data_IF_387267005838
#
_entry.id   IF_387267005838
#
_cell.length_a   1.000
_cell.length_b   1.000
_cell.length_c   1.000
_cell.angle_alpha   90.00
_cell.angle_beta   90.00
_cell.angle_gamma   90.00
#
_symmetry.space_group_name_H-M   'P 1'
#
loop_
_entity.id
_entity.type
_entity.pdbx_description
1 polymer ?
#
# COMPACT_ATOMS: atom_id res chain seq x y z
N UNK A 1 -70.39 16.22 -18.96
CA UNK A 1 -69.58 16.18 -19.84
C UNK A 1 -68.38 17.01 -20.13
N UNK A 2 -68.45 17.91 -19.36
CA UNK A 2 -67.39 19.54 -19.62
C UNK A 2 -66.16 18.77 -18.58
N UNK A 3 -66.38 18.09 -17.58
CA UNK A 3 -65.21 17.60 -16.95
C UNK A 3 -64.22 16.91 -17.17
N UNK A 4 -64.80 16.01 -18.12
CA UNK A 4 -64.03 14.94 -18.76
C UNK A 4 -62.68 15.30 -19.77
N UNK A 5 -63.55 16.47 -20.50
CA UNK A 5 -62.96 17.17 -21.33
C UNK A 5 -61.41 18.07 -21.46
N UNK A 6 -61.77 18.27 -19.67
CA UNK A 6 -60.74 19.54 -19.75
C UNK A 6 -59.12 18.38 -18.62
N UNK A 7 -59.80 17.44 -18.70
CA UNK A 7 -58.84 16.61 -17.97
C UNK A 7 -57.86 15.63 -18.92
N UNK A 8 -58.71 15.39 -19.88
CA UNK A 8 -57.69 14.91 -21.10
C UNK A 8 -56.95 15.60 -21.83
N UNK A 9 -57.72 17.14 -21.48
CA UNK A 9 -56.13 17.45 -22.40
C UNK A 9 -55.00 17.82 -21.63
N UNK A 10 -54.86 18.04 -20.47
CA UNK A 10 -53.68 18.21 -18.88
C UNK A 10 -53.13 16.76 -19.03
N UNK A 11 -53.38 15.80 -19.46
CA UNK A 11 -52.53 14.50 -19.65
C UNK A 11 -51.73 14.38 -20.56
N UNK A 12 -52.06 15.21 -22.11
CA UNK A 12 -51.33 14.68 -23.40
C UNK A 12 -49.69 15.54 -23.01
N UNK A 13 -49.62 16.80 -22.58
CA UNK A 13 -48.29 17.34 -22.71
C UNK A 13 -48.05 17.44 -21.36
N UNK A 14 -46.44 16.38 -21.00
CA UNK A 14 -45.91 17.00 -19.29
C UNK A 14 -44.77 18.42 -20.03
N UNK A 15 -44.49 18.50 -19.13
CA UNK A 15 -44.06 20.13 -18.52
C UNK A 15 -42.87 20.14 -17.65
N UNK A 16 -41.73 19.59 -17.32
CA UNK A 16 -40.88 19.78 -16.24
C UNK A 16 -40.41 20.46 -15.59
N UNK A 17 -40.36 21.08 -14.42
CA UNK A 17 -39.73 21.94 -13.96
C UNK A 17 -38.08 21.55 -14.26
N UNK A 18 -37.45 22.89 -13.79
CA UNK A 18 -36.07 22.79 -13.85
C UNK A 18 -35.58 21.56 -13.02
N UNK A 19 -35.54 21.90 -11.75
CA UNK A 19 -34.96 21.01 -10.85
C UNK A 19 -35.58 19.44 -10.85
N UNK A 20 -37.15 19.47 -11.70
CA UNK A 20 -37.88 17.44 -11.99
C UNK A 20 -36.66 17.50 -12.99
N UNK A 21 -36.39 17.99 -13.96
CA UNK A 21 -35.51 18.30 -15.66
C UNK A 21 -34.28 17.52 -14.65
N UNK A 22 -33.27 18.48 -14.03
CA UNK A 22 -32.15 18.52 -13.52
C UNK A 22 -32.33 16.62 -12.95
N UNK A 23 -32.85 16.52 -12.34
CA UNK A 23 -33.20 15.42 -11.07
C UNK A 23 -33.00 14.13 -12.14
N UNK A 24 -34.00 14.22 -13.23
CA UNK A 24 -34.27 13.15 -14.12
C UNK A 24 -33.21 12.83 -14.88
N UNK A 25 -32.56 13.75 -15.08
CA UNK A 25 -30.84 13.59 -15.89
C UNK A 25 -30.11 13.22 -15.11
N UNK A 26 -30.08 13.11 -13.73
CA UNK A 26 -29.35 12.71 -12.97
C UNK A 26 -29.46 11.32 -12.92
N UNK A 27 -30.33 10.93 -12.74
CA UNK A 27 -31.15 9.54 -12.68
C UNK A 27 -30.27 8.45 -13.89
N UNK A 28 -30.55 9.18 -15.49
CA UNK A 28 -30.04 8.56 -16.10
C UNK A 28 -29.05 8.64 -16.33
N UNK A 29 -27.76 9.26 -15.66
CA UNK A 29 -26.60 9.24 -15.70
C UNK A 29 -25.90 8.18 -14.92
N UNK A 30 -26.60 7.77 -13.86
CA UNK A 30 -25.93 6.87 -13.09
C UNK A 30 -25.67 5.56 -13.33
N UNK A 31 -24.82 5.07 -13.14
CA UNK A 31 -23.87 3.91 -13.97
C UNK A 31 -24.34 2.45 -13.36
N UNK A 32 -25.06 2.80 -12.08
CA UNK A 32 -26.27 1.70 -11.29
C UNK A 32 -27.62 2.01 -11.05
N UNK A 33 -28.31 1.88 -11.89
CA UNK A 33 -30.14 2.20 -11.67
C UNK A 33 -31.16 1.23 -11.93
N UNK A 34 -31.97 1.22 -11.66
CA UNK A 34 -32.96 -0.08 -11.41
C UNK A 34 -33.64 0.38 -13.54
N UNK A 35 -33.42 -0.43 -13.81
CA UNK A 35 -34.11 -0.35 -15.43
C UNK A 35 -35.15 0.42 -15.74
N UNK A 36 -36.52 -0.46 -14.86
CA UNK A 36 -37.36 0.65 -14.76
C UNK A 36 -37.50 1.80 -14.17
N UNK A 37 -36.65 2.45 -13.57
CA UNK A 37 -36.67 3.77 -13.14
C UNK A 37 -35.83 4.64 -14.46
N UNK A 38 -35.03 3.72 -14.85
CA UNK A 38 -34.43 4.53 -15.82
C UNK A 38 -35.11 4.66 -17.09
N UNK A 39 -35.96 3.64 -17.22
CA UNK A 39 -36.95 3.94 -18.11
C UNK A 39 -38.48 4.78 -18.11
N UNK A 40 -38.43 4.95 -16.82
CA UNK A 40 -39.21 5.85 -16.47
C UNK A 40 -38.64 7.36 -16.40
N UNK A 41 -37.98 7.56 -16.30
CA UNK A 41 -36.80 8.98 -16.14
C UNK A 41 -36.65 9.31 -17.47
N UNK A 42 -36.32 8.49 -18.53
CA UNK A 42 -36.31 8.78 -19.83
C UNK A 42 -37.31 9.19 -20.59
N UNK A 43 -38.52 8.30 -20.11
CA UNK A 43 -40.00 8.56 -20.81
C UNK A 43 -40.35 9.96 -20.36
N UNK A 44 -40.01 10.50 -19.29
CA UNK A 44 -40.65 11.96 -18.86
C UNK A 44 -39.37 12.95 -19.52
N UNK A 45 -38.36 12.67 -19.96
CA UNK A 45 -37.31 13.91 -20.74
C UNK A 45 -37.68 13.57 -22.01
N UNK A 46 -38.30 12.70 -22.34
CA UNK A 46 -38.50 12.76 -23.99
C UNK A 46 -40.04 13.13 -23.81
N UNK A 47 -40.97 13.27 -23.07
CA UNK A 47 -41.81 14.52 -23.11
C UNK A 47 -41.87 15.65 -22.66
N UNK A 48 -41.12 15.96 -22.02
CA UNK A 48 -40.61 17.51 -21.88
C UNK A 48 -40.08 17.82 -23.25
N UNK A 49 -38.75 16.94 -23.98
CA UNK A 49 -38.45 17.38 -25.22
C UNK A 49 -39.72 17.17 -26.30
N UNK A 50 -40.76 17.30 -26.10
CA UNK A 50 -41.69 17.21 -27.17
C UNK A 50 -41.88 15.99 -28.07
N UNK A 51 -41.46 14.80 -27.56
CA UNK A 51 -42.01 13.46 -28.78
C UNK A 51 -43.13 13.01 -27.85
N UNK A 52 -43.71 12.68 -29.00
CA UNK A 52 -45.13 11.91 -29.31
C UNK A 52 -45.40 10.50 -28.55
N UNK A 53 -45.98 10.20 -27.83
CA UNK A 53 -46.04 8.97 -27.10
C UNK A 53 -46.20 7.59 -27.78
N UNK A 54 -46.66 7.75 -28.68
CA UNK A 54 -46.12 6.52 -29.46
C UNK A 54 -44.50 6.29 -30.02
N UNK A 55 -43.86 7.46 -30.26
CA UNK A 55 -42.57 7.27 -30.55
C UNK A 55 -41.68 6.73 -29.13
N UNK A 56 -42.41 7.36 -28.03
CA UNK A 56 -41.51 7.20 -26.70
C UNK A 56 -41.75 5.58 -26.01
N UNK A 57 -43.02 4.94 -26.88
CA UNK A 57 -42.93 3.87 -26.68
C UNK A 57 -42.58 2.63 -27.45
N UNK A 58 -41.66 3.53 -28.55
CA UNK A 58 -41.21 2.38 -29.58
C UNK A 58 -39.54 2.52 -29.15
N UNK A 59 -39.08 4.12 -28.41
CA UNK A 59 -37.71 4.43 -28.05
C UNK A 59 -37.36 3.30 -26.70
N UNK A 60 -38.41 3.07 -26.04
CA UNK A 60 -38.31 2.39 -24.70
C UNK A 60 -38.82 1.20 -24.33
N UNK A 61 -39.45 0.56 -25.61
CA UNK A 61 -40.01 -1.04 -25.86
C UNK A 61 -41.00 -1.14 -24.59
N UNK A 62 -41.85 0.11 -24.34
CA UNK A 62 -42.99 0.02 -23.76
C UNK A 62 -44.47 -0.31 -24.46
N UNK A 63 -45.82 -0.76 -23.45
CA UNK A 63 -46.68 -0.38 -23.87
C UNK A 63 -47.29 1.19 -23.56
N UNK A 64 -48.27 1.47 -24.68
CA UNK A 64 -48.98 2.92 -24.59
C UNK A 64 -49.76 3.01 -23.36
N UNK A 65 -50.72 2.42 -22.46
CA UNK A 65 -50.96 1.79 -21.45
C UNK A 65 -50.28 1.95 -20.06
N UNK A 66 -48.98 1.90 -20.55
CA UNK A 66 -47.68 1.50 -19.25
C UNK A 66 -47.52 3.22 -19.22
N UNK A 67 -47.27 3.88 -20.30
CA UNK A 67 -47.26 5.40 -20.38
C UNK A 67 -47.60 5.92 -19.81
N UNK A 68 -49.04 5.74 -19.96
CA UNK A 68 -50.24 6.03 -19.40
C UNK A 68 -50.27 6.53 -17.95
N UNK A 69 -50.17 5.20 -17.62
CA UNK A 69 -50.59 5.06 -16.07
C UNK A 69 -49.08 5.67 -15.41
N UNK A 70 -48.03 5.56 -15.87
CA UNK A 70 -46.97 6.65 -15.77
C UNK A 70 -47.53 7.84 -15.38
N UNK A 71 -47.69 8.72 -16.48
CA UNK A 71 -48.26 10.09 -16.65
C UNK A 71 -48.97 10.50 -15.29
N UNK A 72 -50.52 9.18 -15.22
CA UNK A 72 -51.10 9.59 -13.88
C UNK A 72 -50.48 9.37 -12.57
N UNK A 73 -49.45 8.46 -12.60
CA UNK A 73 -48.48 8.38 -11.52
C UNK A 73 -47.88 9.67 -10.51
N UNK A 74 -46.82 10.09 -12.01
CA UNK A 74 -46.33 11.41 -11.51
C UNK A 74 -46.96 12.59 -11.57
N UNK A 75 -48.18 12.72 -12.11
CA UNK A 75 -48.72 13.62 -11.40
C UNK A 75 -49.60 14.15 -10.42
N UNK A 76 -49.59 12.55 -9.45
CA UNK A 76 -50.25 12.59 -8.14
C UNK A 76 -48.89 12.59 -6.98
N UNK A 77 -47.79 11.78 -7.58
CA UNK A 77 -46.39 11.48 -6.75
C UNK A 77 -45.27 12.43 -7.06
N UNK A 78 -45.49 13.46 -7.90
CA UNK A 78 -43.73 14.00 -8.40
C UNK A 78 -43.08 12.80 -8.27
N UNK A 79 -41.56 13.52 -8.32
CA UNK A 79 -40.40 12.95 -8.35
C UNK A 79 -40.47 11.35 -7.12
N UNK A 80 -40.89 11.45 -6.36
CA UNK A 80 -41.45 10.36 -5.41
C UNK A 80 -41.77 9.30 -6.55
N UNK A 81 -42.33 8.99 -7.70
CA UNK A 81 -42.53 8.29 -8.55
C UNK A 81 -41.58 7.28 -9.04
N UNK A 82 -40.48 8.23 -9.43
CA UNK A 82 -39.46 7.63 -9.27
C UNK A 82 -38.44 6.72 -8.60
N UNK A 83 -39.31 6.23 -7.33
CA UNK A 83 -38.73 5.41 -6.21
C UNK A 83 -37.74 5.91 -5.71
N UNK A 84 -37.13 7.57 -6.25
CA UNK A 84 -36.24 8.22 -5.39
C UNK A 84 -37.19 7.93 -3.81
N UNK A 85 -36.61 6.98 -2.92
CA UNK A 85 -37.03 7.27 -1.95
C UNK A 85 -36.05 8.16 -1.37
N UNK A 86 -37.09 8.76 -0.50
CA UNK A 86 -35.74 10.06 0.35
C UNK A 86 -35.12 8.73 1.12
N UNK A 87 -34.19 8.52 0.83
CA UNK A 87 -32.76 7.79 1.58
C UNK A 87 -32.90 9.48 2.88
N UNK A 88 -34.22 9.54 3.28
CA UNK A 88 -33.44 9.78 4.62
C UNK A 88 -32.36 8.98 5.44
N UNK A 89 -31.50 9.62 5.02
CA UNK A 89 -30.27 9.34 6.05
C UNK A 89 -30.66 8.54 7.02
N UNK A 90 -30.66 7.18 7.00
CA UNK A 90 -30.70 6.61 8.77
C UNK A 90 -30.39 7.08 9.18
N UNK A 91 -30.58 7.65 10.19
CA UNK A 91 -30.01 8.39 11.18
C UNK A 91 -29.35 7.27 12.26
N UNK A 92 -27.74 7.52 11.92
CA UNK A 92 -27.29 6.69 12.51
C UNK A 92 -27.17 6.51 13.90
N UNK A 93 -27.05 5.40 14.62
CA UNK A 93 -27.83 5.42 16.19
C UNK A 93 -27.24 6.48 17.11
N UNK A 94 -25.93 7.04 16.40
CA UNK A 94 -25.14 8.14 16.90
C UNK A 94 -25.80 9.13 16.53
N UNK A 95 -26.08 10.31 17.39
CA UNK A 95 -26.17 11.76 17.03
C UNK A 95 -24.72 12.48 16.23
N UNK A 96 -24.85 13.56 15.60
CA UNK A 96 -23.48 14.36 15.13
C UNK A 96 -22.83 14.56 15.83
N UNK A 97 -22.96 14.82 17.94
CA UNK A 97 -22.42 15.52 18.67
C UNK A 97 -21.90 14.07 18.88
N UNK A 98 -22.82 13.20 19.32
CA UNK A 98 -21.79 11.89 19.41
C UNK A 98 -20.86 11.10 18.85
N UNK A 99 -21.00 11.27 17.51
CA UNK A 99 -20.08 10.52 16.41
C UNK A 99 -18.66 12.35 16.49
N UNK A 100 -19.15 13.60 16.68
CA UNK A 100 -17.88 13.99 16.45
C UNK A 100 -16.74 13.58 18.35
N UNK A 101 -17.59 13.04 19.25
CA UNK A 101 -17.29 12.58 20.60
C UNK A 101 -16.42 11.86 20.47
N UNK A 102 -17.00 10.58 19.60
CA UNK A 102 -16.25 9.45 19.15
C UNK A 102 -14.63 9.70 18.01
N UNK A 103 -14.95 10.52 17.33
CA UNK A 103 -14.02 11.22 16.67
C UNK A 103 -12.67 11.49 16.99
N UNK A 104 -13.37 12.21 18.17
CA UNK A 104 -12.17 13.14 19.32
C UNK A 104 -11.45 12.15 19.59
N UNK A 105 -12.20 11.48 20.82
CA UNK A 105 -11.72 10.08 21.56
C UNK A 105 -10.62 9.17 20.17
N UNK A 106 -10.74 8.48 20.05
CA UNK A 106 -10.04 7.41 18.80
C UNK A 106 -8.97 8.53 17.97
N UNK A 107 -9.57 9.66 17.79
CA UNK A 107 -8.10 10.28 17.24
C UNK A 107 -6.96 10.12 18.29
N UNK A 108 -7.68 10.53 19.68
CA UNK A 108 -6.75 10.69 20.39
C UNK A 108 -5.93 9.11 21.49
N UNK A 109 -6.84 8.30 20.99
CA UNK A 109 -6.61 6.68 21.56
C UNK A 109 -7.12 5.99 20.62
N UNK A 110 -5.80 5.03 20.02
CA UNK A 110 -6.39 4.33 18.98
C UNK A 110 -7.10 2.89 19.66
N UNK A 111 -7.99 2.76 19.15
CA UNK A 111 -8.54 0.92 19.26
C UNK A 111 -7.42 0.14 18.57
N UNK A 112 -7.71 -0.90 19.34
CA UNK A 112 -7.11 -2.44 18.85
C UNK A 112 -7.92 -2.90 17.96
N UNK A 113 -9.35 -3.26 18.17
CA UNK A 113 -9.99 -3.56 17.45
C UNK A 113 -11.55 -3.19 17.66
N UNK A 114 -12.75 -3.48 16.70
CA UNK A 114 -14.18 -2.90 16.65
C UNK A 114 -14.66 -3.53 17.65
N UNK A 115 -14.19 -4.19 18.67
CA UNK A 115 -14.86 -4.59 19.95
C UNK A 115 -14.36 -3.23 20.77
N UNK A 116 -13.67 -3.01 20.85
CA UNK A 116 -13.06 -1.60 22.12
C UNK A 116 -14.11 -0.37 21.44
N UNK A 117 -14.23 -0.50 20.29
CA UNK A 117 -15.23 0.91 19.54
C UNK A 117 -16.29 0.65 20.06
N UNK A 118 -16.95 -0.77 19.89
CA UNK A 118 -18.41 -1.06 20.55
C UNK A 118 -18.17 -0.99 21.86
N UNK A 119 -17.32 -1.35 22.96
CA UNK A 119 -16.84 -1.10 24.07
C UNK A 119 -17.19 0.52 24.46
N UNK A 120 -16.46 1.26 24.26
CA UNK A 120 -16.74 2.74 24.26
C UNK A 120 -17.93 3.73 23.98
N UNK A 121 -18.44 3.49 22.67
CA UNK A 121 -19.63 3.83 22.12
C UNK A 121 -21.06 3.22 23.59
N UNK A 122 -20.95 1.83 23.96
CA UNK A 122 -22.13 1.35 24.82
C UNK A 122 -21.86 2.55 26.22
N UNK A 123 -20.36 2.41 26.65
CA UNK A 123 -20.24 3.05 28.20
C UNK A 123 -20.75 4.56 27.70
N UNK A 124 -20.19 5.27 26.92
CA UNK A 124 -20.21 6.92 26.70
C UNK A 124 -21.88 7.20 25.96
N UNK A 125 -22.58 6.55 24.90
CA UNK A 125 -23.56 7.11 24.56
C UNK A 125 -25.12 5.70 24.17
N UNK A 126 -24.23 4.93 25.39
CA UNK A 126 -25.67 3.65 25.53
C UNK A 126 -26.12 3.23 24.56
N UNK A 127 -25.30 3.16 23.20
CA UNK A 127 -26.08 2.67 22.79
C UNK A 127 -25.17 1.20 21.97
N UNK A 128 -25.81 0.39 21.41
CA UNK A 128 -25.15 -1.02 21.58
C UNK A 128 -24.77 -1.09 20.07
N UNK A 129 -23.30 -1.65 19.52
CA UNK A 129 -22.84 -1.75 17.96
C UNK A 129 -22.84 -3.34 17.89
N UNK A 130 -22.72 -3.98 16.79
CA UNK A 130 -21.90 -4.59 16.22
C UNK A 130 -20.81 -4.31 16.01
N UNK A 131 -19.69 -5.33 16.08
CA UNK A 131 -18.45 -5.28 15.35
C UNK A 131 -18.55 -4.70 14.00
N UNK A 132 -19.11 -5.21 12.95
CA UNK A 132 -19.03 -4.82 11.84
C UNK A 132 -19.86 -3.48 11.63
N UNK A 133 -20.44 -3.03 12.71
CA UNK A 133 -21.51 -1.86 12.21
C UNK A 133 -20.47 -0.81 12.88
N UNK A 134 -19.46 -0.92 14.01
CA UNK A 134 -18.23 0.17 14.27
C UNK A 134 -17.59 -0.04 13.62
N UNK A 135 -16.71 -1.10 12.68
CA UNK A 135 -15.97 -0.95 11.89
C UNK A 135 -16.52 0.02 10.30
N UNK A 136 -17.50 0.20 10.18
CA UNK A 136 -18.41 0.93 9.24
C UNK A 136 -18.29 2.07 9.61
N UNK A 137 -18.84 2.45 10.70
CA UNK A 137 -18.83 3.91 11.89
C UNK A 137 -17.32 4.67 11.79
N UNK A 138 -16.59 3.66 12.37
CA UNK A 138 -14.98 4.45 12.06
C UNK A 138 -14.72 4.36 10.56
N UNK A 139 -14.66 3.97 9.59
CA UNK A 139 -14.91 4.44 7.95
C UNK A 139 -15.27 5.61 7.70
N UNK A 140 -16.62 5.78 8.06
CA UNK A 140 -17.38 7.19 7.95
C UNK A 140 -16.78 7.84 8.48
N UNK A 141 -16.38 8.13 9.99
CA UNK A 141 -15.25 8.71 10.48
C UNK A 141 -13.88 9.35 10.18
N UNK A 142 -13.49 8.51 9.41
CA UNK A 142 -12.58 8.60 8.65
C UNK A 142 -11.10 7.94 8.87
N UNK A 143 -11.22 6.61 10.11
CA UNK A 143 -10.25 6.28 10.30
C UNK A 143 -10.19 4.26 9.17
N UNK A 144 -9.01 4.26 9.70
CA UNK A 144 -8.91 2.90 8.55
C UNK A 144 -8.01 2.17 9.45
N UNK A 145 -7.87 0.90 9.61
CA UNK A 145 -7.59 -0.32 10.42
C UNK A 145 -6.05 -0.53 9.69
N UNK A 146 -5.34 0.01 10.18
CA UNK A 146 -4.03 -0.65 10.01
C UNK A 146 -2.80 -0.57 10.49
N UNK A 147 -1.68 -1.04 10.80
CA UNK A 147 -0.81 -1.26 11.26
C UNK A 147 0.33 -0.21 11.44
N UNK A 148 0.72 0.65 12.67
CA UNK A 148 1.77 1.82 12.12
C UNK A 148 3.04 1.26 11.62
N UNK A 149 3.40 2.50 10.50
CA UNK A 149 5.23 2.14 10.40
C UNK A 149 6.35 2.28 11.72
N UNK A 150 6.87 1.11 11.93
CA UNK A 150 8.02 1.52 12.53
C UNK A 150 9.38 2.15 12.10
N UNK A 151 9.18 3.35 13.03
CA UNK A 151 10.68 4.05 12.71
C UNK A 151 11.50 4.41 13.62
N UNK A 152 12.68 4.83 13.16
CA UNK A 152 13.40 5.07 14.18
C UNK A 152 13.34 6.40 15.59
N UNK A 153 13.35 5.78 16.40
CA UNK A 153 13.39 7.12 17.20
C UNK A 153 14.49 8.24 17.12
N UNK A 154 15.58 7.19 17.31
CA UNK A 154 16.62 8.42 16.80
C UNK A 154 17.30 9.27 15.36
N UNK A 155 16.44 9.05 14.87
CA UNK A 155 16.77 9.46 13.56
C UNK A 155 17.00 10.76 13.39
N UNK A 156 17.83 11.08 12.91
CA UNK A 156 18.58 12.46 12.93
C UNK A 156 18.38 13.27 11.19
N UNK A 157 17.14 14.20 11.04
CA UNK A 157 17.37 14.39 9.61
C UNK A 157 18.04 15.24 9.14
N UNK A 158 18.86 16.04 9.71
CA UNK A 158 20.36 16.37 9.28
C UNK A 158 21.47 15.88 8.71
N UNK A 159 21.58 14.83 9.45
CA UNK A 159 22.96 13.95 9.33
C UNK A 159 22.03 12.92 8.03
N UNK A 160 20.51 12.62 8.12
CA UNK A 160 20.46 12.09 6.31
C UNK A 160 20.49 13.28 5.28
N UNK A 161 19.89 13.93 5.43
CA UNK A 161 20.37 15.19 4.31
C UNK A 161 21.80 15.30 3.58
N UNK A 162 22.87 15.37 5.06
CA UNK A 162 24.29 15.77 4.85
C UNK A 162 25.06 14.36 4.26
N UNK A 163 23.77 13.01 4.13
CA UNK A 163 24.83 12.06 3.65
C UNK A 163 24.12 12.22 2.37
N UNK A 164 23.21 12.29 2.16
CA UNK A 164 21.75 12.00 0.58
C UNK A 164 22.81 13.27 -0.51
N UNK A 165 23.11 14.54 0.38
CA UNK A 165 24.13 15.28 -0.52
C UNK A 165 25.42 14.77 -0.75
N UNK A 166 26.32 14.00 0.28
CA UNK A 166 27.41 13.68 -0.02
C UNK A 166 27.67 12.40 -0.83
N UNK A 167 26.37 12.08 -1.19
CA UNK A 167 26.35 10.91 -2.05
C UNK A 167 26.11 11.45 -3.09
N UNK A 168 25.23 11.97 -3.23
CA UNK A 168 24.62 12.82 -5.20
C UNK A 168 25.87 13.38 -5.30
N UNK A 169 26.70 14.51 -4.52
CA UNK A 169 27.64 14.77 -4.93
C UNK A 169 29.12 14.02 -5.77
N UNK A 170 29.08 12.73 -4.89
CA UNK A 170 30.04 11.56 -5.64
C UNK A 170 29.30 10.56 -6.81
N UNK A 171 28.19 10.55 -6.83
CA UNK A 171 27.69 10.17 -7.69
C UNK A 171 27.76 11.08 -9.14
N UNK A 172 27.51 12.33 -8.93
CA UNK A 172 27.73 13.22 -9.92
C UNK A 172 29.43 12.97 -10.28
N UNK A 173 30.71 13.09 -9.49
CA UNK A 173 31.88 13.30 -9.83
C UNK A 173 31.93 12.39 -9.97
N UNK A 174 31.81 10.40 -9.79
CA UNK A 174 32.36 9.16 -9.82
C UNK A 174 32.74 8.65 -11.49
N UNK A 175 34.21 8.79 -12.04
CA UNK A 175 34.79 7.93 -12.93
C UNK A 175 34.09 6.95 -13.65
N UNK A 176 34.53 6.92 -14.74
CA UNK A 176 34.10 5.90 -15.45
C UNK A 176 34.81 4.43 -14.85
N UNK A 177 35.93 4.81 -14.10
CA UNK A 177 37.03 3.55 -13.76
C UNK A 177 37.04 3.70 -12.10
N UNK A 178 35.72 4.07 -11.54
CA UNK A 178 34.95 4.27 -9.85
C UNK A 178 33.83 3.04 -9.77
N UNK A 179 33.31 2.80 -8.33
CA UNK A 179 32.48 1.77 -8.53
C UNK A 179 31.90 2.33 -7.03
N UNK A 180 30.67 2.32 -6.88
CA UNK A 180 29.56 2.52 -5.64
C UNK A 180 28.90 1.18 -5.44
N UNK A 181 29.42 1.03 -3.86
CA UNK A 181 28.65 -0.53 -3.82
C UNK A 181 27.91 -0.23 -2.21
N UNK A 182 26.80 -1.08 -1.98
CA UNK A 182 26.57 -0.34 -0.32
C UNK A 182 26.52 -2.02 0.33
N UNK A 183 27.35 -2.04 1.25
CA UNK A 183 27.48 -3.17 2.48
C UNK A 183 26.15 -3.46 3.61
N UNK A 184 26.46 -4.57 3.99
CA UNK A 184 25.30 -4.77 5.37
C UNK A 184 25.51 -6.31 5.13
N UNK A 185 25.15 -6.73 6.60
CA UNK A 185 25.14 -7.92 7.05
C UNK A 185 23.49 -8.83 7.43
N UNK A 186 23.42 -9.81 7.00
CA UNK A 186 21.94 -9.78 7.33
C UNK A 186 21.75 -11.47 8.04
N UNK A 187 21.03 -11.84 8.84
CA UNK A 187 21.17 -12.91 9.98
C UNK A 187 19.98 -14.00 9.42
N UNK A 188 19.85 -14.08 8.34
CA UNK A 188 18.26 -14.63 8.39
C UNK A 188 18.34 -16.47 9.27
N UNK A 189 17.22 -16.71 9.73
CA UNK A 189 17.22 -17.52 11.01
C UNK A 189 16.29 -18.60 9.90
N UNK A 190 16.54 -20.30 10.33
CA UNK A 190 16.18 -21.16 9.82
C UNK A 190 15.02 -21.10 10.70
N UNK A 191 13.55 -20.78 10.52
CA UNK A 191 11.98 -20.50 10.41
C UNK A 191 11.70 -20.03 9.30
N UNK A 192 10.09 -21.13 9.52
CA UNK A 192 9.33 -21.20 8.36
C UNK A 192 8.03 -19.65 8.78
N UNK A 193 8.32 -18.53 7.62
CA UNK A 193 7.88 -17.41 7.78
C UNK A 193 6.55 -16.92 6.83
N UNK A 194 5.25 -17.21 7.67
CA UNK A 194 3.85 -16.98 6.76
C UNK A 194 4.04 -15.42 6.43
N UNK A 195 3.46 -15.46 5.57
CA UNK A 195 3.32 -14.25 4.18
C UNK A 195 2.13 -14.59 2.94
N UNK A 196 1.21 -13.01 3.51
CA UNK A 196 0.20 -13.32 2.71
C UNK A 196 0.40 -13.69 1.35
N UNK A 197 -0.63 -14.30 0.62
CA UNK A 197 -0.60 -15.22 -0.18
C UNK A 197 -2.22 -15.87 -0.82
N UNK A 198 -2.17 -15.74 -2.37
CA UNK A 198 -3.29 -16.55 -2.57
C UNK A 198 -3.37 -18.14 -2.53
N UNK A 199 -4.42 -17.56 -1.22
CA UNK A 199 -4.88 -19.52 -1.08
C UNK A 199 -6.46 -19.50 -1.34
N UNK A 200 -6.81 -21.47 -1.60
CA UNK A 200 -8.47 -21.14 -1.50
C UNK A 200 -9.31 -20.60 -0.47
N UNK A 201 -10.29 -20.07 -0.39
CA UNK A 201 -11.30 -19.99 0.51
C UNK A 201 -11.69 -20.57 1.23
N UNK A 202 -12.08 -21.50 0.70
CA UNK A 202 -12.50 -23.28 1.61
C UNK A 202 -11.51 -24.10 1.89
N UNK A 203 -10.06 -23.64 1.88
CA UNK A 203 -8.97 -24.79 2.62
C UNK A 203 -8.23 -23.82 4.06
N UNK A 204 -8.20 -24.82 4.95
CA UNK A 204 -7.25 -23.90 6.03
C UNK A 204 -5.68 -24.16 5.40
N UNK A 205 -5.14 -23.61 5.33
CA UNK A 205 -3.36 -23.60 5.03
C UNK A 205 -3.01 -23.51 6.29
N UNK A 206 -1.98 -24.30 6.41
CA UNK A 206 -1.07 -24.35 7.51
C UNK A 206 0.31 -24.03 6.57
N UNK A 207 1.31 -23.50 7.46
CA UNK A 207 2.93 -23.90 7.22
C UNK A 207 3.65 -24.52 8.11
N UNK A 208 4.51 -25.70 7.54
CA UNK A 208 4.89 -26.50 8.83
C UNK A 208 6.07 -25.58 9.27
N UNK A 209 6.26 -25.03 10.77
CA UNK A 209 7.16 -24.78 11.56
C UNK A 209 8.31 -25.45 12.07
N UNK A 210 9.51 -24.48 11.67
CA UNK A 210 10.80 -25.30 12.50
C UNK A 210 11.01 -24.78 13.72
N UNK A 211 11.77 -25.17 14.81
CA UNK A 211 11.97 -25.10 16.02
C UNK A 211 13.16 -24.64 16.17
N UNK A 212 14.32 -24.40 15.08
CA UNK A 212 15.33 -24.15 14.89
C UNK A 212 15.92 -23.02 15.26
N UNK A 213 16.61 -22.43 15.66
CA UNK A 213 17.53 -21.02 16.13
C UNK A 213 18.83 -20.86 15.21
N UNK A 214 19.16 -21.96 14.43
CA UNK A 214 19.98 -21.66 13.44
C UNK A 214 19.85 -20.59 12.99
N UNK A 215 21.19 -19.79 12.61
CA UNK A 215 21.02 -18.71 11.82
C UNK A 215 22.37 -18.62 10.28
N UNK A 216 21.75 -18.47 9.42
CA UNK A 216 23.06 -18.18 8.39
C UNK A 216 23.55 -16.27 8.33
N UNK A 217 24.67 -16.23 8.74
CA UNK A 217 25.20 -14.77 8.84
C UNK A 217 26.17 -14.87 7.50
N UNK A 218 25.28 -13.72 6.92
CA UNK A 218 26.02 -13.34 5.41
C UNK A 218 26.63 -11.81 5.36
N UNK A 219 27.39 -11.53 4.87
CA UNK A 219 28.09 -10.23 4.90
C UNK A 219 28.42 -9.74 3.39
N UNK A 220 27.57 -8.69 2.74
CA UNK A 220 27.27 -8.81 1.44
C UNK A 220 27.57 -6.98 1.05
N UNK A 221 27.94 -7.24 -0.38
CA UNK A 221 28.05 -5.72 -1.41
C UNK A 221 27.66 -5.60 -2.58
N UNK A 222 26.63 -4.67 -2.78
CA UNK A 222 25.79 -4.72 -3.80
C UNK A 222 26.03 -3.63 -4.40
N UNK A 223 26.32 -3.50 -5.86
CA UNK A 223 26.78 -2.80 -6.77
C UNK A 223 24.86 -2.32 -7.61
N UNK A 224 24.53 -1.40 -7.55
CA UNK A 224 23.13 -1.34 -7.95
C UNK A 224 23.31 -0.72 -9.89
N UNK A 225 24.31 -0.50 -10.11
CA UNK A 225 24.63 -0.41 -11.74
C UNK A 225 24.62 -1.80 -12.14
N UNK A 226 25.68 -2.74 -11.54
CA UNK A 226 25.72 -3.94 -12.33
C UNK A 226 24.60 -4.95 -11.60
N UNK A 227 24.20 -4.83 -10.58
CA UNK A 227 23.32 -5.72 -9.83
C UNK A 227 24.61 -6.81 -9.43
N UNK A 228 25.80 -6.73 -9.77
CA UNK A 228 26.81 -7.39 -9.01
C UNK A 228 26.41 -7.79 -7.80
N UNK A 229 26.51 -8.64 -6.80
CA UNK A 229 26.50 -9.18 -5.70
C UNK A 229 27.72 -9.93 -4.95
N UNK A 230 28.61 -9.15 -3.93
CA UNK A 230 29.46 -9.85 -3.74
C UNK A 230 29.60 -10.28 -2.31
N UNK A 231 29.40 -11.57 -1.76
CA UNK A 231 29.13 -11.69 -0.12
C UNK A 231 30.29 -13.29 -0.07
N UNK A 232 30.42 -12.81 1.55
CA UNK A 232 31.13 -13.94 2.57
C UNK A 232 30.01 -13.89 3.52
N UNK A 233 30.49 -15.51 3.81
CA UNK A 233 29.42 -16.51 5.20
C UNK A 233 30.32 -16.42 5.91
N UNK A 234 30.25 -16.59 7.53
CA UNK A 234 30.68 -16.85 8.48
C UNK A 234 30.19 -17.38 9.74
N UNK A 235 30.86 -17.47 10.43
CA UNK A 235 30.15 -18.20 11.79
C UNK A 235 29.41 -16.93 12.88
N UNK A 236 30.13 -15.63 12.53
CA UNK A 236 30.08 -14.22 13.17
C UNK A 236 30.13 -13.23 11.96
N UNK A 237 29.36 -12.17 12.05
CA UNK A 237 30.06 -10.85 11.23
C UNK A 237 31.21 -10.12 12.27
N UNK A 238 32.18 -10.32 11.67
CA UNK A 238 33.35 -9.47 12.57
C UNK A 238 34.43 -8.17 11.69
N UNK A 239 35.01 -8.01 12.47
CA UNK A 239 36.49 -7.08 11.58
C UNK A 239 36.58 -7.89 10.31
N UNK A 240 36.73 -9.40 10.47
CA UNK A 240 37.79 -10.44 9.85
C UNK A 240 36.53 -10.60 8.18
N UNK A 241 35.33 -10.92 9.27
CA UNK A 241 34.71 -11.45 7.71
C UNK A 241 34.11 -10.12 6.86
N UNK A 242 34.12 -8.67 7.71
CA UNK A 242 34.83 -7.53 6.75
C UNK A 242 35.87 -7.54 5.85
N UNK A 243 37.11 -7.73 6.54
CA UNK A 243 37.90 -7.77 5.34
C UNK A 243 37.76 -8.65 4.48
N UNK A 244 37.31 -10.20 4.82
CA UNK A 244 37.57 -10.95 3.70
C UNK A 244 36.53 -10.35 2.42
N UNK A 245 35.24 -10.13 3.12
CA UNK A 245 34.43 -9.49 2.13
C UNK A 245 34.83 -8.21 1.13
N UNK A 246 35.77 -7.19 1.86
CA UNK A 246 36.62 -6.39 0.95
C UNK A 246 37.66 -6.84 0.01
N UNK A 247 38.16 -7.59 0.21
CA UNK A 247 39.25 -8.41 -0.39
C UNK A 247 38.41 -9.22 -1.66
N UNK A 248 37.57 -9.66 -1.03
CA UNK A 248 36.91 -10.67 -2.51
C UNK A 248 35.82 -9.11 -3.47
N UNK A 249 35.81 -8.30 -2.83
CA UNK A 249 35.39 -7.52 -3.83
C UNK A 249 35.90 -6.49 -4.38
N UNK A 250 37.29 -6.58 -4.36
CA UNK A 250 38.21 -6.26 -4.58
C UNK A 250 39.16 -6.47 -5.47
N UNK A 251 39.46 -8.14 -5.38
CA UNK A 251 39.88 -9.17 -5.95
C UNK A 251 38.44 -9.33 -7.51
N UNK A 252 37.46 -9.16 -7.66
CA UNK A 252 36.11 -9.27 -8.57
C UNK A 252 36.66 -7.62 -9.66
N UNK A 253 36.71 -7.08 -9.02
CA UNK A 253 37.28 -5.45 -9.62
C UNK A 253 38.09 -5.00 -10.03
N UNK A 254 39.34 -5.56 -10.58
CA UNK A 254 40.82 -5.57 -10.93
C UNK A 254 40.92 -4.00 -11.18
N UNK A 255 40.16 -3.73 -12.79
CA UNK A 255 40.29 -2.19 -13.41
C UNK A 255 39.54 -1.36 -12.58
N UNK A 256 38.99 -1.08 -11.24
CA UNK A 256 38.12 -0.51 -10.89
C UNK A 256 39.54 0.44 -10.09
N UNK A 257 40.08 1.54 -10.48
CA UNK A 257 40.92 2.68 -9.78
C UNK A 257 40.29 2.85 -7.97
N UNK A 258 38.86 3.21 -8.05
CA UNK A 258 38.52 3.42 -6.37
C UNK A 258 37.37 2.46 -6.46
N UNK A 259 37.05 1.94 -5.33
CA UNK A 259 35.74 1.00 -5.54
C UNK A 259 35.19 1.76 -4.04
N UNK A 260 33.90 2.49 -3.83
CA UNK A 260 33.24 3.45 -2.46
C UNK A 260 32.08 2.62 -2.10
N UNK A 261 32.66 1.82 -1.00
CA UNK A 261 31.94 1.21 0.21
C UNK A 261 30.82 1.35 1.10
N UNK A 262 29.49 1.92 0.83
CA UNK A 262 28.53 2.34 1.82
C UNK A 262 28.46 1.35 2.85
N UNK A 263 28.65 1.63 4.10
CA UNK A 263 28.32 0.75 5.27
C UNK A 263 27.58 1.23 6.52
N UNK A 264 27.30 0.60 7.24
CA UNK A 264 26.56 1.23 8.81
C UNK A 264 27.76 1.70 9.35
N UNK A 265 27.23 1.98 10.79
CA UNK A 265 28.48 2.29 11.74
C UNK A 265 28.77 1.44 12.78
N UNK A 266 28.02 0.05 12.14
CA UNK A 266 28.72 -1.51 13.12
C UNK A 266 30.24 -1.63 13.92
N UNK A 267 30.56 -1.13 15.23
CA UNK A 267 32.05 -1.08 15.19
C UNK A 267 32.87 -1.92 14.91
N UNK A 268 32.53 -2.86 14.21
CA UNK A 268 33.96 -3.85 13.83
C UNK A 268 34.22 -3.14 12.59
N UNK A 269 33.40 -2.17 11.53
CA UNK A 269 33.81 -2.05 10.51
C UNK A 269 34.88 -0.03 10.50
N UNK A 270 35.07 -0.34 12.37
CA UNK A 270 35.79 0.95 12.43
C UNK A 270 37.34 -0.29 13.25
N UNK A 271 37.26 -0.99 12.93
CA UNK A 271 38.20 -2.08 13.70
C UNK A 271 39.98 -1.38 13.16
N UNK A 272 40.66 -1.39 14.39
CA UNK A 272 42.53 -1.16 13.14
C UNK A 272 42.71 -2.27 12.90
N UNK A 273 42.37 -3.54 12.68
CA UNK A 273 42.61 -4.48 12.16
C UNK A 273 42.38 -4.22 10.39
N UNK A 274 41.72 -3.33 10.44
CA UNK A 274 41.19 -3.12 8.78
C UNK A 274 42.10 -1.85 8.21
N UNK A 275 42.85 -0.82 9.31
CA UNK A 275 43.66 -0.10 8.85
C UNK A 275 44.74 -0.91 7.74
N UNK A 276 45.64 -1.59 8.49
CA UNK A 276 46.71 -1.98 7.68
C UNK A 276 46.11 -2.92 6.20
N UNK A 277 44.99 -3.20 6.09
CA UNK A 277 44.88 -4.10 4.46
C UNK A 277 44.17 -2.69 3.98
N UNK A 278 43.41 -1.66 4.48
CA UNK A 278 43.18 -0.25 3.31
C UNK A 278 44.21 0.16 2.83
N UNK A 279 45.44 0.35 3.80
CA UNK A 279 46.67 0.92 3.15
C UNK A 279 47.26 0.27 2.40
N UNK A 280 47.25 -0.87 2.22
CA UNK A 280 47.80 -2.45 1.62
C UNK A 280 47.10 -1.94 0.29
N UNK A 281 46.35 -1.80 0.19
CA UNK A 281 44.70 -1.82 -0.72
C UNK A 281 45.56 -0.34 -1.52
N UNK A 282 46.21 0.51 -1.33
CA UNK A 282 46.28 1.71 -1.85
C UNK A 282 45.48 2.28 -1.75
N UNK A 283 44.33 2.73 -0.52
CA UNK A 283 43.02 2.98 -0.60
C UNK A 283 42.38 3.47 -1.74
N UNK A 284 42.56 1.84 -2.30
CA UNK A 284 41.34 1.64 -3.59
C UNK A 284 40.05 1.22 -3.67
N UNK A 285 39.98 0.66 -2.35
CA UNK A 285 38.94 0.77 -1.28
C UNK A 285 38.75 2.07 -0.40
N UNK A 286 37.41 2.56 -0.41
CA UNK A 286 36.61 3.67 0.26
C UNK A 286 35.75 3.25 0.65
N UNK A 287 36.11 3.22 2.51
CA UNK A 287 34.92 3.43 3.18
C UNK A 287 34.04 4.22 3.97
N UNK A 288 32.24 4.47 3.13
CA UNK A 288 31.66 5.65 3.50
C UNK A 288 30.69 5.19 4.74
N UNK A 289 30.41 5.83 5.70
CA UNK A 289 29.27 5.68 6.96
C UNK A 289 28.28 6.34 6.59
N UNK A 290 26.83 5.43 7.25
CA UNK A 290 25.86 6.10 6.69
C UNK A 290 25.37 6.54 8.17
N UNK A 291 24.26 7.40 8.38
CA UNK A 291 24.24 7.70 10.04
C UNK A 291 23.75 6.75 10.22
N UNK A 292 23.70 6.89 11.68
CA UNK A 292 23.07 5.93 12.12
C UNK A 292 21.47 6.25 12.14
N UNK A 293 20.88 4.64 12.90
CA UNK A 293 19.45 4.57 12.75
C UNK A 293 18.94 5.11 11.68
N UNK A 294 19.57 5.16 10.51
CA UNK A 294 19.11 5.25 9.20
C UNK A 294 18.92 4.00 8.33
N UNK A 295 18.59 2.48 8.21
CA UNK A 295 18.38 2.05 7.45
C UNK A 295 18.11 1.89 6.15
N UNK A 296 17.04 2.96 5.71
CA UNK A 296 16.38 3.08 4.31
C UNK A 296 17.30 3.75 3.98
N UNK A 297 18.24 4.12 4.06
CA UNK A 297 19.66 4.53 3.07
C UNK A 297 20.49 4.08 2.73
N UNK A 298 20.42 2.32 2.96
CA UNK A 298 20.81 1.13 2.34
C UNK A 298 19.98 0.25 1.39
N UNK A 299 20.48 0.59 -0.17
CA UNK A 299 19.57 -0.23 -0.72
C UNK A 299 19.52 -1.82 -0.55
N UNK A 300 21.07 -2.03 -0.20
CA UNK A 300 20.92 -3.82 0.37
C UNK A 300 19.48 -4.04 1.28
N UNK A 301 19.50 -3.77 2.24
CA UNK A 301 18.42 -3.97 3.31
C UNK A 301 16.78 -4.46 2.09
N UNK A 302 16.64 -3.38 1.01
CA UNK A 302 15.70 -4.13 0.14
C UNK A 302 15.82 -5.58 -0.49
N UNK A 303 17.30 -5.81 -0.86
CA UNK A 303 17.54 -6.86 -1.41
C UNK A 303 17.27 -7.58 -0.93
N UNK A 304 17.66 -7.65 0.88
CA UNK A 304 17.10 -8.44 2.13
C UNK A 304 16.20 -8.97 2.18
N UNK A 305 15.00 -7.85 1.88
CA UNK A 305 13.54 -8.11 1.95
C UNK A 305 13.08 -9.32 0.08
N UNK A 306 13.74 -8.91 -0.74
CA UNK A 306 13.36 -9.33 -1.62
C UNK A 306 14.30 -10.89 -1.67
N UNK A 307 14.93 -11.47 -0.94
CA UNK A 307 15.39 -12.73 -0.53
C UNK A 307 14.38 -13.38 0.29
N UNK A 308 13.85 -12.75 1.41
CA UNK A 308 12.89 -13.03 1.86
C UNK A 308 11.69 -13.68 1.33
N UNK A 309 10.77 -12.41 0.85
CA UNK A 309 9.90 -12.83 -0.43
C UNK A 309 10.08 -14.03 -1.18
N UNK A 310 11.60 -14.32 -1.73
CA UNK A 310 11.80 -15.13 -2.87
C UNK A 310 12.03 -16.95 -2.07
N UNK A 311 12.74 -16.71 -0.78
CA UNK A 311 13.45 -18.23 -0.53
C UNK A 311 12.52 -18.36 0.72
N UNK A 312 12.04 -17.66 1.46
CA UNK A 312 11.61 -17.66 3.20
C UNK A 312 10.28 -17.93 3.24
N UNK A 313 9.53 -16.57 2.45
CA UNK A 313 7.93 -16.63 2.66
C UNK A 313 7.45 -18.22 2.33
N UNK A 314 6.78 -18.32 3.09
CA UNK A 314 5.72 -19.96 3.05
C UNK A 314 6.02 -20.92 2.58
N UNK A 315 7.81 -20.59 2.73
CA UNK A 315 8.44 -22.01 2.41
C UNK A 315 8.92 -23.17 3.69
N UNK A 316 9.07 -24.30 4.08
CA UNK A 316 9.52 -24.97 4.83
C UNK A 316 10.57 -25.32 4.12
N UNK A 317 12.00 -25.06 5.05
CA UNK A 317 13.07 -26.32 4.92
C UNK A 317 13.15 -27.13 5.85
N UNK A 318 12.95 -28.40 5.25
CA UNK A 318 13.42 -29.29 6.71
C UNK A 318 14.71 -29.78 7.75
N UNK A 319 16.00 -29.06 6.77
CA UNK A 319 17.25 -29.25 7.62
C UNK A 319 17.85 -27.84 7.26
N UNK A 320 18.76 -27.50 8.01
CA UNK A 320 19.67 -26.29 7.71
C UNK A 320 20.01 -25.81 6.53
N UNK A 321 20.69 -27.42 6.30
CA UNK A 321 21.42 -27.55 4.80
C UNK A 321 20.41 -26.85 3.71
N UNK A 322 19.17 -27.58 3.51
CA UNK A 322 18.44 -26.84 2.42
C UNK A 322 18.03 -25.56 2.74
N UNK A 323 17.97 -24.73 4.11
CA UNK A 323 17.98 -23.79 3.87
C UNK A 323 18.79 -22.54 3.13
N UNK A 324 20.14 -22.97 4.32
CA UNK A 324 21.22 -22.18 3.71
C UNK A 324 21.43 -22.71 1.97
N UNK A 325 21.39 -23.55 1.52
CA UNK A 325 21.41 -23.72 0.11
C UNK A 325 20.52 -22.94 -0.80
N UNK A 326 19.16 -23.00 0.06
CA UNK A 326 18.14 -21.89 -1.19
C UNK A 326 18.65 -20.23 -0.92
N UNK A 327 19.14 -19.94 0.38
CA UNK A 327 19.60 -18.59 0.18
C UNK A 327 20.72 -18.13 -0.14
N UNK A 328 22.21 -19.37 -0.32
CA UNK A 328 23.15 -18.89 -1.32
C UNK A 328 23.04 -19.82 -3.05
N UNK A 329 21.72 -20.30 -3.39
CA UNK A 329 21.44 -20.26 -4.76
C UNK A 329 20.63 -18.98 -4.87
N UNK A 330 19.88 -18.40 -3.79
CA UNK A 330 19.25 -17.47 -4.49
C UNK A 330 20.17 -15.90 -4.90
N UNK A 331 21.52 -16.09 -4.24
CA UNK A 331 22.21 -15.08 -4.46
C UNK A 331 23.18 -15.34 -5.83
N UNK A 332 23.48 -17.03 -5.82
CA UNK A 332 24.50 -17.14 -6.71
C UNK A 332 24.07 -17.77 -8.18
N UNK A 333 22.43 -17.64 -8.04
CA UNK A 333 21.74 -18.27 -9.76
C UNK A 333 20.83 -17.16 -9.98
N UNK A 334 19.83 -16.78 -9.06
CA UNK A 334 18.96 -16.04 -9.18
C UNK A 334 18.43 -14.99 -9.08
N UNK A 335 19.60 -13.67 -8.23
CA UNK A 335 19.57 -12.74 -8.65
C UNK A 335 20.40 -12.46 -9.90
N UNK A 336 21.43 -12.94 -10.04
CA UNK A 336 22.05 -12.79 -11.27
C UNK A 336 21.30 -12.98 -12.80
N UNK A 337 20.54 -14.07 -12.72
CA UNK A 337 19.28 -14.31 -13.79
C UNK A 337 18.42 -12.98 -13.97
N UNK A 338 17.88 -12.69 -13.18
CA UNK A 338 16.35 -12.00 -12.60
C UNK A 338 16.81 -10.74 -12.19
N UNK A 339 18.08 -9.96 -12.00
CA UNK A 339 18.59 -8.74 -11.24
C UNK A 339 17.22 -7.49 -11.97
N UNK A 340 17.26 -7.59 -13.45
CA UNK A 340 16.00 -6.30 -14.09
C UNK A 340 14.37 -6.71 -13.26
N UNK A 341 13.70 -8.15 -12.26
CA UNK A 341 12.51 -8.16 -11.86
C UNK A 341 12.98 -7.22 -10.55
N UNK A 342 14.30 -6.67 -9.90
CA UNK A 342 14.17 -5.88 -8.54
C UNK A 342 14.48 -4.72 -9.00
N UNK A 343 15.12 -3.83 -10.24
CA UNK A 343 15.62 -3.16 -10.11
C UNK A 343 14.60 -1.51 -9.71
N UNK A 344 13.11 -1.84 -10.00
CA UNK A 344 12.14 -0.67 -9.04
C UNK A 344 11.99 -0.85 -7.68
N UNK A 345 12.48 -1.92 -6.95
CA UNK A 345 12.74 -2.44 -5.80
C UNK A 345 14.13 -1.80 -5.05
N UNK A 346 14.85 -2.20 -5.56
CA UNK A 346 16.22 -2.09 -4.79
C UNK A 346 16.80 -0.94 -5.67
N UNK A 347 16.61 -0.13 -5.12
CA UNK A 347 16.91 0.97 -5.67
C UNK A 347 17.44 2.09 -4.32
N UNK A 348 18.65 3.38 -4.79
CA UNK A 348 18.94 4.47 -4.18
C UNK A 348 17.94 5.79 -4.16
N UNK A 349 16.74 5.43 -4.35
CA UNK A 349 15.78 6.64 -3.99
C UNK A 349 15.77 7.03 -2.57
N UNK A 350 16.49 7.46 -2.31
CA UNK A 350 16.63 8.20 -1.10
C UNK A 350 15.56 8.95 -0.23
N UNK A 351 14.92 9.36 1.04
CA UNK A 351 13.85 9.92 2.01
C UNK A 351 14.41 10.17 2.55
N UNK A 352 14.07 11.64 3.38
CA UNK A 352 14.61 11.99 4.87
C UNK A 352 13.73 11.67 5.69
N UNK A 353 13.56 10.72 6.65
CA UNK A 353 12.27 10.11 7.37
C UNK A 353 12.18 11.27 8.95
N UNK A 354 11.38 11.59 9.11
CA UNK A 354 11.33 12.36 10.30
C UNK A 354 10.08 11.87 11.03
N UNK A 355 10.02 11.83 12.19
CA UNK A 355 9.02 11.05 12.95
C UNK A 355 8.36 12.05 13.17
N UNK A 356 8.44 13.54 13.19
CA UNK A 356 7.65 15.54 12.73
C UNK A 356 6.60 14.94 12.28
N UNK A 357 6.54 14.50 10.83
CA UNK A 357 5.43 14.24 10.01
C UNK A 357 4.67 12.99 10.25
N UNK A 358 5.00 12.21 11.25
CA UNK A 358 3.91 11.35 11.87
C UNK A 358 3.14 11.52 13.36
N UNK A 359 2.14 10.92 13.74
CA UNK A 359 1.39 11.17 14.67
C UNK A 359 2.14 10.36 15.33
N UNK A 360 2.77 10.23 16.85
CA UNK A 360 3.40 9.04 17.24
C UNK A 360 2.45 8.38 18.15
N UNK A 361 2.07 6.92 18.24
CA UNK A 361 1.43 6.15 19.20
C UNK A 361 1.92 5.89 20.26
#
# INVERSE_FOLDING_TARGET
MLHDSIMDKQTKSVTLTEDQRSALQAICRRRKVDALVWKRARAFLLLDAGYNAKTICEILDIGSTVLTEWRFAFAGMGLSFFGLKDYSQRQGYLSLEQERATQAHFTEHSARNADEVCAYILAEHGQSYSSAGAAKLMGRLGFVYKKPQSLPAQADEAKQAAFIAKYEALMMGLGADEMVVFSDAVHPEHQSRPAHGWFPKAQKMALKATSGRKRLNIQGALDLESFQFTFVEGEKINAHTTQQMLEKLEAKNPTMTAIHVFLDNARYHHAKVLQPWLESSKWRVRLHFRPPYAPHLNPIERLWGVMHKWVTHNRHYATFSQFTEAILGFFRETLPKKWREFTDTVTDNFRIISLKKYKVV
#
